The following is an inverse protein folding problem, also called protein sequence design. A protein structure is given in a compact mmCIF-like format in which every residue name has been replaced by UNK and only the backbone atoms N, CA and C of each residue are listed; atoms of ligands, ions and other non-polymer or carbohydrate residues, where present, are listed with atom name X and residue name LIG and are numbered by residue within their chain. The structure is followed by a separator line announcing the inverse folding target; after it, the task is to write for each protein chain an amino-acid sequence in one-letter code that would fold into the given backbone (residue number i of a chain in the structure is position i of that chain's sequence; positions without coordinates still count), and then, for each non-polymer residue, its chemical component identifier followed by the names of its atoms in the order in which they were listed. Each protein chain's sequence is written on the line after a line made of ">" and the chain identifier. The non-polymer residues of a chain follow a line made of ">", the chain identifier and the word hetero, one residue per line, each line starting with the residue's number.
data_IF_308191840430
#
_entry.id   IF_308191840430
#
_cell.length_a   1.000
_cell.length_b   1.000
_cell.length_c   1.000
_cell.angle_alpha   90.00
_cell.angle_beta   90.00
_cell.angle_gamma   90.00
#
_symmetry.space_group_name_H-M   'P 1'
#
loop_
_entity.id
_entity.type
_entity.pdbx_description
1 polymer ?
#
# COMPACT_ATOMS: atom_id res chain seq x y z
N UNK A 1 -26.58 19.33 6.90
CA UNK A 1 -25.03 19.53 7.97
C UNK A 1 -25.23 18.82 9.19
N UNK A 2 -26.11 18.51 9.61
CA UNK A 2 -26.64 17.86 11.26
C UNK A 2 -26.26 16.22 11.08
N UNK A 3 -27.25 15.69 10.00
CA UNK A 3 -26.90 14.62 9.80
C UNK A 3 -25.71 13.89 9.04
N UNK A 4 -24.82 14.46 8.47
CA UNK A 4 -23.16 14.86 8.22
C UNK A 4 -22.28 14.52 9.16
N UNK A 5 -22.81 15.13 9.91
CA UNK A 5 -21.65 15.40 11.50
C UNK A 5 -22.38 14.08 12.11
N UNK A 6 -23.20 13.57 12.17
CA UNK A 6 -23.78 12.33 12.67
C UNK A 6 -23.42 10.95 12.45
N UNK A 7 -23.36 11.10 10.85
CA UNK A 7 -22.66 9.89 10.10
C UNK A 7 -20.64 9.65 10.49
N UNK A 8 -20.01 11.03 10.36
CA UNK A 8 -18.92 11.32 10.59
C UNK A 8 -18.45 10.77 12.33
N UNK A 9 -19.15 10.98 13.08
CA UNK A 9 -19.15 10.37 14.29
C UNK A 9 -19.01 8.83 14.31
N UNK A 10 -20.22 8.65 13.60
CA UNK A 10 -20.21 7.06 13.54
C UNK A 10 -19.43 6.03 13.16
N UNK A 11 -18.78 6.79 12.23
CA UNK A 11 -17.65 5.80 11.44
C UNK A 11 -16.36 5.84 12.05
N UNK A 12 -16.48 7.40 13.44
CA UNK A 12 -14.88 7.43 14.66
C UNK A 12 -15.10 6.27 15.35
N UNK A 13 -16.62 5.79 15.07
CA UNK A 13 -16.57 5.32 16.89
C UNK A 13 -16.48 3.54 16.65
N UNK A 14 -17.21 3.27 15.22
CA UNK A 14 -16.75 1.97 14.15
C UNK A 14 -14.93 1.94 14.10
N UNK A 15 -14.69 2.64 13.54
CA UNK A 15 -13.40 2.89 13.39
C UNK A 15 -12.11 2.49 14.96
N UNK A 16 -12.91 3.35 15.84
CA UNK A 16 -11.87 3.27 17.07
C UNK A 16 -12.34 1.82 17.52
N UNK A 17 -13.66 0.83 17.30
CA UNK A 17 -13.72 -0.22 17.83
C UNK A 17 -13.12 -1.11 16.53
N UNK A 18 -12.87 -1.28 15.33
CA UNK A 18 -11.80 -2.04 14.92
C UNK A 18 -10.47 -2.17 14.96
N UNK A 19 -10.01 -0.97 15.34
CA UNK A 19 -8.75 -0.85 15.81
C UNK A 19 -8.82 -1.49 17.23
N UNK A 20 -9.39 -1.65 18.03
CA UNK A 20 -9.09 -2.02 19.88
C UNK A 20 -9.50 -3.16 19.84
N UNK A 21 -10.35 -3.97 18.51
CA UNK A 21 -10.78 -5.45 19.11
C UNK A 21 -10.56 -5.76 17.62
N UNK A 22 -10.14 -5.51 17.07
CA UNK A 22 -9.95 -6.54 15.50
C UNK A 22 -9.02 -6.10 14.42
N UNK A 23 -7.76 -5.44 15.18
CA UNK A 23 -6.83 -5.38 14.55
C UNK A 23 -6.80 -4.08 13.55
N UNK A 24 -7.12 -3.19 13.33
CA UNK A 24 -7.37 -2.50 12.32
C UNK A 24 -5.42 -1.65 12.40
N UNK A 25 -4.82 -1.25 11.92
CA UNK A 25 -3.40 -0.49 12.06
C UNK A 25 -3.69 0.95 11.23
N UNK A 26 -4.43 0.71 9.90
CA UNK A 26 -4.01 1.79 9.07
C UNK A 26 -5.08 1.93 8.11
N UNK A 27 -5.63 3.03 7.41
CA UNK A 27 -6.54 3.47 6.39
C UNK A 27 -5.46 3.21 5.19
N UNK A 28 -6.58 2.67 4.08
CA UNK A 28 -5.70 2.57 2.96
C UNK A 28 -6.85 3.45 1.65
N UNK A 29 -5.92 4.08 0.86
CA UNK A 29 -7.17 4.86 0.01
C UNK A 29 -6.10 4.77 -1.36
N UNK A 30 -6.54 5.88 -2.38
CA UNK A 30 -5.94 5.79 -3.84
C UNK A 30 -6.97 6.70 -4.67
N UNK A 31 -5.82 7.38 -5.77
CA UNK A 31 -6.07 7.90 -7.31
C UNK A 31 -6.42 7.22 -8.13
N UNK A 32 -5.83 6.07 -7.82
CA UNK A 32 -5.37 5.02 -9.29
C UNK A 32 -6.66 4.01 -9.36
N UNK A 33 -7.00 3.06 -8.77
CA UNK A 33 -7.91 2.03 -8.66
C UNK A 33 -9.29 2.56 -7.89
N UNK A 34 -9.29 3.08 -7.20
CA UNK A 34 -9.83 3.62 -5.76
C UNK A 34 -10.89 5.04 -6.49
N UNK A 35 -10.15 5.33 -7.90
CA UNK A 35 -10.75 6.83 -8.24
C UNK A 35 -10.92 7.79 -6.96
N UNK A 36 -10.66 8.43 -5.87
CA UNK A 36 -10.92 9.22 -5.20
C UNK A 36 -10.32 9.86 -5.56
N UNK A 37 -10.96 11.48 -5.52
CA UNK A 37 -10.74 12.63 -5.35
C UNK A 37 -9.72 13.05 -4.13
N UNK A 38 -9.04 14.37 -4.35
CA UNK A 38 -8.74 15.21 -2.92
C UNK A 38 -9.49 14.95 -1.70
N UNK A 39 -10.64 15.26 -2.01
CA UNK A 39 -11.50 15.82 -1.06
C UNK A 39 -12.51 15.19 0.00
N UNK A 40 -12.07 13.68 -0.72
CA UNK A 40 -12.76 12.13 -0.66
C UNK A 40 -11.14 11.64 0.66
N UNK A 41 -9.85 11.52 0.20
CA UNK A 41 -8.84 11.37 0.89
C UNK A 41 -8.45 12.28 1.83
N UNK A 42 -8.76 13.84 1.48
CA UNK A 42 -8.67 14.17 3.23
C UNK A 42 -10.28 14.23 3.73
N UNK A 43 -11.07 13.44 3.92
CA UNK A 43 -12.45 13.29 4.84
C UNK A 43 -11.29 12.10 5.42
N UNK A 44 -11.08 11.25 4.67
CA UNK A 44 -10.80 9.81 5.20
C UNK A 44 -9.46 10.28 6.36
N UNK A 45 -8.54 10.90 6.11
CA UNK A 45 -7.66 11.75 6.90
C UNK A 45 -8.04 11.89 7.95
N UNK A 46 -9.30 12.94 8.08
CA UNK A 46 -10.63 13.45 9.22
C UNK A 46 -10.47 12.50 10.00
N UNK A 47 -11.00 11.38 9.50
CA UNK A 47 -11.56 9.94 10.01
C UNK A 47 -10.55 9.28 11.09
N UNK A 48 -9.53 9.43 10.16
CA UNK A 48 -8.35 8.84 11.41
C UNK A 48 -7.61 9.72 12.13
N UNK A 49 -8.00 10.95 12.52
CA UNK A 49 -7.84 11.59 13.29
C UNK A 49 -7.05 11.72 13.94
N UNK A 50 -5.46 11.27 12.56
CA UNK A 50 -4.03 11.27 13.68
C UNK A 50 -3.65 9.90 14.82
N UNK A 51 -4.55 8.71 14.46
CA UNK A 51 -4.60 7.92 15.17
C UNK A 51 -4.50 6.46 14.25
N UNK A 52 -5.16 6.90 13.34
CA UNK A 52 -4.50 5.48 12.16
C UNK A 52 -4.07 6.30 11.02
N UNK A 53 -2.85 5.96 10.60
CA UNK A 53 -2.06 6.57 9.39
C UNK A 53 -3.03 6.39 8.41
N UNK A 54 -2.66 7.07 7.15
CA UNK A 54 -3.61 6.78 5.70
C UNK A 54 -2.35 6.40 4.79
N UNK A 55 -2.05 5.63 4.39
CA UNK A 55 -1.42 4.98 2.72
C UNK A 55 -2.21 5.49 1.60
N UNK A 56 -1.63 5.86 0.58
CA UNK A 56 -2.49 6.40 -0.56
C UNK A 56 -1.99 6.15 -1.72
N UNK A 57 -2.49 4.90 -2.44
CA UNK A 57 -1.80 4.57 -3.76
C UNK A 57 -2.21 5.71 -4.49
N UNK A 58 -0.99 6.03 -5.41
CA UNK A 58 -1.09 7.37 -6.06
C UNK A 58 -1.21 6.83 -7.44
N UNK A 59 -1.25 7.52 -8.82
CA UNK A 59 -1.68 7.37 -10.26
C UNK A 59 -0.79 6.46 -10.69
N UNK A 60 0.80 6.91 -10.10
CA UNK A 60 1.70 6.50 -10.81
C UNK A 60 2.86 6.49 -9.83
N UNK A 61 4.19 6.01 -10.69
CA UNK A 61 5.55 6.38 -10.14
C UNK A 61 5.97 7.57 -9.83
N UNK A 62 5.66 8.67 -10.83
CA UNK A 62 5.69 9.89 -10.76
C UNK A 62 4.61 10.80 -10.63
N UNK A 63 3.89 10.30 -9.74
CA UNK A 63 2.24 11.52 -9.59
C UNK A 63 2.67 12.00 -8.16
N UNK A 64 3.30 13.19 -9.32
CA UNK A 64 3.81 14.77 -8.48
C UNK A 64 2.59 15.32 -8.05
N UNK A 65 1.70 15.67 -8.79
CA UNK A 65 0.24 16.09 -8.61
C UNK A 65 -0.36 15.43 -7.28
N UNK A 66 -0.50 14.44 -7.60
CA UNK A 66 -0.80 13.72 -6.04
C UNK A 66 0.04 13.56 -4.77
N UNK A 67 1.28 13.93 -4.93
CA UNK A 67 1.87 14.10 -3.77
C UNK A 67 1.93 15.22 -2.97
N UNK A 68 1.76 16.96 -3.79
CA UNK A 68 1.44 18.31 -3.40
C UNK A 68 0.40 17.83 -2.54
N UNK A 69 -1.14 17.36 -3.30
CA UNK A 69 -2.35 17.40 -2.98
C UNK A 69 -2.11 16.76 -1.50
N UNK A 70 -1.73 15.63 -1.52
CA UNK A 70 -1.43 14.56 -0.18
C UNK A 70 -0.55 15.36 0.59
N UNK A 71 0.99 15.63 0.56
CA UNK A 71 0.92 16.74 1.50
C UNK A 71 -0.12 17.84 2.23
N UNK A 72 -0.11 18.26 1.42
CA UNK A 72 -1.13 19.67 1.81
C UNK A 72 -2.35 19.07 2.83
N UNK A 73 -2.74 18.14 2.64
CA UNK A 73 -4.05 17.01 2.98
C UNK A 73 -3.37 16.71 4.38
N UNK A 74 -1.81 16.80 4.84
CA UNK A 74 -0.99 16.19 5.99
C UNK A 74 -0.99 14.38 5.89
N UNK A 75 -0.80 13.94 4.64
CA UNK A 75 -0.84 12.49 4.38
C UNK A 75 0.68 12.15 3.83
N UNK A 76 1.43 11.51 4.78
CA UNK A 76 2.92 11.10 4.45
C UNK A 76 3.02 9.40 3.92
N UNK A 77 1.95 8.85 4.11
CA UNK A 77 2.33 7.45 3.40
C UNK A 77 1.64 7.18 2.18
N UNK A 78 2.86 7.13 0.94
CA UNK A 78 2.39 7.19 -0.36
C UNK A 78 2.73 5.59 -0.59
N UNK A 79 1.62 4.87 -1.53
CA UNK A 79 2.68 3.59 -2.69
C UNK A 79 1.70 3.92 -3.78
N UNK A 80 3.29 3.49 -4.47
CA UNK A 80 3.40 3.92 -5.66
C UNK A 80 3.21 1.86 -6.42
N UNK A 81 1.62 2.25 -7.50
CA UNK A 81 1.55 1.59 -7.82
C UNK A 81 2.66 0.66 -9.26
N UNK A 82 2.20 -0.78 -9.68
CA UNK A 82 3.04 -1.17 -11.10
C UNK A 82 4.93 -0.84 -10.90
N UNK A 83 5.08 -1.03 -9.62
CA UNK A 83 7.02 -1.14 -9.54
C UNK A 83 7.47 -2.36 -10.03
N UNK A 84 7.46 -2.39 -11.55
CA UNK A 84 7.88 -3.52 -12.29
C UNK A 84 9.14 -3.81 -13.11
N UNK A 85 10.21 -2.71 -12.51
CA UNK A 85 11.54 -2.40 -13.56
C UNK A 85 12.39 -1.22 -12.23
N UNK A 86 13.90 -1.61 -12.26
CA UNK A 86 14.48 -0.58 -11.46
C UNK A 86 14.09 0.63 -11.47
N UNK A 87 13.87 0.90 -12.75
CA UNK A 87 13.74 2.41 -13.48
C UNK A 87 12.81 2.92 -12.92
N UNK A 88 11.35 1.92 -12.48
CA UNK A 88 10.14 2.70 -12.13
C UNK A 88 10.33 2.77 -10.59
N UNK A 89 10.93 1.94 -10.02
CA UNK A 89 11.56 1.94 -8.48
C UNK A 89 12.44 3.48 -8.61
N UNK A 90 13.61 3.94 -8.57
CA UNK A 90 14.44 4.95 -9.38
C UNK A 90 13.52 6.36 -9.06
N UNK A 91 12.46 6.35 -10.06
CA UNK A 91 11.76 7.15 -10.35
C UNK A 91 10.93 7.73 -9.38
N UNK A 92 9.78 6.55 -8.36
CA UNK A 92 9.34 6.98 -7.48
C UNK A 92 9.73 7.07 -6.65
N UNK A 93 11.14 7.03 -6.06
CA UNK A 93 11.91 7.01 -4.59
C UNK A 93 12.79 8.44 -4.80
N UNK A 94 13.14 8.65 -6.28
CA UNK A 94 14.01 10.18 -6.31
C UNK A 94 12.79 11.26 -6.23
N UNK A 95 11.62 10.72 -6.65
CA UNK A 95 10.85 11.90 -6.84
C UNK A 95 10.01 11.81 -5.36
N UNK A 96 9.68 11.46 -4.47
CA UNK A 96 9.44 11.73 -3.20
C UNK A 96 10.73 12.09 -2.56
N UNK A 97 11.76 11.93 -2.63
CA UNK A 97 12.61 11.93 -1.23
C UNK A 97 12.66 13.28 -1.75
N UNK A 98 12.98 14.07 -3.44
CA UNK A 98 13.24 15.38 -3.52
C UNK A 98 11.93 16.75 -3.30
N UNK A 99 10.59 15.52 -3.09
CA UNK A 99 9.85 16.70 -2.70
C UNK A 99 9.81 16.79 -1.12
N UNK A 100 10.66 15.74 -0.62
CA UNK A 100 10.53 16.27 1.08
C UNK A 100 11.68 16.45 1.54
N UNK A 101 12.59 16.52 0.76
CA UNK A 101 13.81 17.26 1.04
C UNK A 101 13.75 18.63 2.08
N UNK A 102 13.16 19.17 1.39
CA UNK A 102 13.11 20.60 2.70
C UNK A 102 12.14 20.98 3.23
N UNK A 103 11.65 19.71 4.07
CA UNK A 103 10.33 19.58 4.66
C UNK A 103 10.89 18.55 6.11
N UNK A 104 9.93 19.28 6.91
CA UNK A 104 10.61 18.22 8.55
C UNK A 104 9.70 17.10 8.35
N UNK A 105 8.66 16.93 7.48
CA UNK A 105 8.03 15.47 7.29
C UNK A 105 8.75 14.59 6.98
N UNK A 106 8.58 13.15 7.45
CA UNK A 106 9.27 11.97 6.80
C UNK A 106 8.22 11.17 6.38
N UNK A 107 8.57 10.98 5.04
CA UNK A 107 7.30 10.05 4.20
C UNK A 107 7.85 8.32 4.39
N UNK A 108 6.33 7.75 4.29
CA UNK A 108 6.92 6.65 4.27
C UNK A 108 6.15 6.15 3.35
N UNK A 109 7.24 5.19 2.37
CA UNK A 109 6.98 4.41 1.28
C UNK A 109 7.21 3.20 0.94
N UNK A 110 6.22 3.24 0.35
CA UNK A 110 5.51 2.05 -0.36
C UNK A 110 5.28 1.37 -1.78
N UNK A 111 6.04 0.31 -1.97
CA UNK A 111 5.66 -0.27 -3.48
C UNK A 111 4.20 -1.61 -3.83
N UNK A 112 4.20 -1.74 -4.77
CA UNK A 112 3.49 -2.72 -5.14
C UNK A 112 4.52 -3.51 -5.96
N UNK A 113 4.19 -5.02 -5.44
CA UNK A 113 4.75 -6.29 -6.24
C UNK A 113 3.92 -6.61 -6.66
N UNK A 114 3.02 -6.86 -7.51
CA UNK A 114 1.56 -6.88 -8.45
C UNK A 114 1.69 -7.38 -9.92
N UNK A 115 2.85 -7.59 -10.35
CA UNK A 115 2.77 -8.46 -11.49
C UNK A 115 3.68 -9.90 -11.63
N UNK A 116 3.79 -10.64 -12.45
CA UNK A 116 4.46 -11.83 -12.61
C UNK A 116 5.60 -11.19 -13.01
N UNK A 117 5.69 -10.12 -14.27
CA UNK A 117 6.70 -9.04 -14.70
C UNK A 117 7.84 -8.85 -13.43
N UNK A 118 7.39 -8.32 -12.62
CA UNK A 118 7.54 -7.56 -11.31
C UNK A 118 8.16 -8.48 -10.54
N UNK A 119 7.45 -9.87 -10.31
CA UNK A 119 8.09 -11.45 -9.50
C UNK A 119 9.38 -11.68 -10.86
N UNK A 120 9.18 -11.79 -11.89
CA UNK A 120 10.81 -11.74 -12.23
C UNK A 120 11.80 -10.91 -12.29
N UNK A 121 11.58 -9.67 -11.76
CA UNK A 121 12.90 -8.67 -11.39
C UNK A 121 12.55 -8.45 -10.02
N UNK A 122 12.25 -9.39 -9.48
CA UNK A 122 12.25 -9.50 -7.88
C UNK A 122 13.74 -9.26 -7.55
N UNK A 123 14.75 -9.71 -7.21
CA UNK A 123 15.90 -9.80 -6.82
C UNK A 123 16.46 -8.36 -7.45
N UNK A 124 16.27 -8.35 -8.62
CA UNK A 124 16.56 -6.80 -8.97
C UNK A 124 16.25 -5.53 -8.49
N UNK A 125 15.16 -5.85 -8.55
CA UNK A 125 14.21 -4.84 -7.79
C UNK A 125 14.94 -4.39 -6.24
N UNK A 126 14.81 -5.69 -5.53
CA UNK A 126 14.93 -5.49 -3.82
C UNK A 126 16.79 -5.17 -3.77
N UNK A 127 17.38 -5.85 -4.99
CA UNK A 127 18.97 -5.38 -4.50
C UNK A 127 19.61 -4.40 -5.25
N UNK A 128 18.29 -3.11 -5.82
CA UNK A 128 18.60 -1.31 -6.05
C UNK A 128 18.70 -0.95 -4.86
N UNK A 129 20.07 -0.15 -4.33
CA UNK A 129 20.15 0.81 -3.68
C UNK A 129 18.34 1.94 -3.64
N UNK A 130 17.89 2.06 -4.28
CA UNK A 130 16.93 2.89 -3.88
C UNK A 130 15.74 2.06 -3.22
N UNK A 131 15.85 1.01 -3.19
CA UNK A 131 15.27 0.20 -2.33
C UNK A 131 15.19 -0.08 -0.62
N UNK A 132 16.27 0.83 -0.62
CA UNK A 132 16.80 0.95 1.09
C UNK A 132 15.58 1.80 1.64
N UNK A 133 15.34 3.37 0.74
CA UNK A 133 14.43 3.87 1.44
C UNK A 133 12.93 3.16 1.69
N UNK A 134 12.24 2.06 1.01
CA UNK A 134 11.09 1.89 1.04
C UNK A 134 10.88 0.96 2.50
N UNK A 135 9.85 1.45 3.16
CA UNK A 135 9.85 0.86 4.27
C UNK A 135 8.25 -0.33 4.42
N UNK A 136 8.15 -0.38 3.21
CA UNK A 136 6.68 -1.95 3.09
C UNK A 136 6.92 -2.03 1.20
N UNK A 137 6.26 -3.26 1.19
CA UNK A 137 6.29 -3.81 0.04
C UNK A 137 5.12 -4.48 -0.21
N UNK A 138 3.70 -4.17 -0.82
CA UNK A 138 2.55 -4.64 -0.78
C UNK A 138 2.23 -5.30 -1.93
N UNK A 139 1.72 -6.69 -1.85
CA UNK A 139 1.74 -7.68 -2.38
C UNK A 139 0.19 -7.73 -3.14
N UNK A 140 -0.06 -7.20 -4.53
CA UNK A 140 -1.44 -6.94 -5.05
C UNK A 140 -2.04 -8.50 -5.88
N UNK A 141 -2.50 -9.36 -5.02
CA UNK A 141 -3.10 -10.45 -5.41
C UNK A 141 -3.50 -10.88 -6.45
N UNK A 142 -4.63 -9.96 -6.56
CA UNK A 142 -5.73 -9.83 -7.56
C UNK A 142 -5.12 -9.20 -9.18
N UNK A 143 -3.82 -8.39 -9.37
CA UNK A 143 -3.28 -7.80 -10.55
C UNK A 143 -2.29 -9.31 -10.85
N UNK A 144 -1.51 -9.70 -9.87
CA UNK A 144 -0.83 -10.56 -9.82
C UNK A 144 -1.13 -11.62 -10.36
N UNK A 145 -2.24 -12.45 -9.86
CA UNK A 145 -3.16 -13.17 -10.59
C UNK A 145 -3.74 -13.49 -12.03
N UNK A 146 -3.97 -12.22 -12.61
CA UNK A 146 -4.45 -11.70 -13.78
C UNK A 146 -3.43 -11.46 -15.29
N UNK A 147 -1.91 -11.39 -14.19
CA UNK A 147 -1.11 -11.13 -15.02
C UNK A 147 -0.46 -12.34 -15.43
N UNK A 148 -0.91 -13.33 -14.48
CA UNK A 148 0.01 -14.67 -14.31
C UNK A 148 -0.97 -15.69 -15.65
N UNK A 149 -1.99 -15.02 -16.25
CA UNK A 149 -3.60 -15.47 -17.04
C UNK A 149 -4.10 -16.65 -15.66
N UNK A 150 -4.32 -16.28 -14.81
CA UNK A 150 -5.12 -16.59 -13.48
C UNK A 150 -6.19 -15.77 -13.03
N UNK A 151 -7.78 -16.65 -13.30
CA UNK A 151 -8.84 -16.13 -13.07
C UNK A 151 -9.26 -15.70 -11.03
N UNK A 152 -8.34 -17.26 -10.52
CA UNK A 152 -8.22 -17.71 -9.02
C UNK A 152 -7.46 -17.09 -8.85
N UNK A 153 -7.55 -15.89 -7.88
CA UNK A 153 -6.37 -15.22 -6.94
C UNK A 153 -6.05 -16.33 -6.27
N UNK A 154 -6.91 -17.25 -5.34
CA UNK A 154 -6.57 -18.39 -4.32
C UNK A 154 -6.09 -19.28 -5.05
N UNK A 155 -5.40 -19.53 -6.23
CA UNK A 155 -4.85 -20.67 -7.02
C UNK A 155 -3.52 -21.30 -6.53
N UNK A 156 -3.08 -22.09 -6.31
CA UNK A 156 -1.92 -22.69 -5.43
C UNK A 156 -0.49 -21.95 -6.45
N UNK A 157 -0.41 -21.53 -7.59
CA UNK A 157 0.27 -20.82 -8.03
C UNK A 157 0.50 -19.54 -7.94
N UNK A 158 -0.27 -18.99 -8.03
CA UNK A 158 -0.39 -17.06 -7.00
C UNK A 158 -0.11 -17.28 -5.42
N UNK A 159 -0.66 -18.07 -4.74
CA UNK A 159 -0.09 -18.07 -3.88
C UNK A 159 1.24 -18.36 -3.24
N UNK A 160 1.64 -19.35 -4.03
CA UNK A 160 3.47 -19.71 -4.33
C UNK A 160 4.46 -18.51 -4.36
N UNK A 161 3.90 -18.11 -5.82
CA UNK A 161 4.48 -16.74 -6.23
C UNK A 161 4.41 -15.52 -4.51
N UNK A 162 2.96 -15.25 -4.15
CA UNK A 162 3.40 -14.97 -3.28
C UNK A 162 4.05 -14.47 -2.14
N UNK A 163 4.14 -16.22 -1.47
CA UNK A 163 5.09 -16.62 -0.68
C UNK A 163 6.84 -16.24 -0.82
N UNK A 164 6.91 -16.51 -1.49
CA UNK A 164 8.42 -16.18 -2.31
C UNK A 164 8.87 -15.02 -2.26
N UNK A 165 7.61 -13.84 -2.68
CA UNK A 165 7.94 -12.25 -2.37
C UNK A 165 7.92 -12.29 -1.39
N UNK A 166 7.04 -12.46 -0.46
CA UNK A 166 7.31 -12.61 0.85
C UNK A 166 8.21 -12.71 1.74
N UNK A 167 9.29 -14.25 0.89
CA UNK A 167 10.14 -14.60 1.48
C UNK A 167 11.37 -13.71 1.12
N UNK A 168 11.34 -13.46 0.09
CA UNK A 168 12.40 -12.08 -0.37
C UNK A 168 12.92 -10.92 0.47
N UNK A 169 11.51 -10.36 0.22
CA UNK A 169 11.63 -8.93 0.56
C UNK A 169 11.86 -8.63 2.37
N UNK A 170 11.18 -10.37 3.17
CA UNK A 170 11.69 -10.46 4.34
C UNK A 170 13.23 -10.40 5.09
N UNK A 171 13.93 -11.00 3.82
CA UNK A 171 15.09 -11.02 3.73
C UNK A 171 15.93 -9.83 3.82
N UNK A 172 15.34 -8.87 2.91
CA UNK A 172 15.85 -7.80 3.44
C UNK A 172 15.61 -7.08 4.39
N UNK A 173 14.81 -7.59 5.31
CA UNK A 173 14.60 -6.93 6.14
C UNK A 173 13.11 -5.86 6.55
N UNK A 174 12.52 -5.64 5.26
CA UNK A 174 11.46 -4.88 5.41
C UNK A 174 10.09 -5.32 5.39
N UNK A 175 9.21 -4.54 5.61
CA UNK A 175 8.05 -4.81 5.76
C UNK A 175 6.84 -5.25 4.76
N UNK A 176 6.34 -6.14 4.97
CA UNK A 176 5.26 -6.59 3.83
C UNK A 176 3.81 -6.74 3.98
N UNK A 177 3.10 -6.37 3.51
CA UNK A 177 1.27 -6.58 2.98
C UNK A 177 1.18 -7.10 2.34
N UNK A 178 0.13 -8.04 2.10
CA UNK A 178 -0.75 -8.73 1.44
C UNK A 178 -2.01 -8.37 1.00
N UNK A 179 -2.64 -7.76 -0.34
CA UNK A 179 -3.65 -6.87 -0.67
C UNK A 179 -4.61 -7.72 -1.83
N UNK A 180 -5.20 -7.42 -2.52
CA UNK A 180 -5.93 -7.58 -3.63
C UNK A 180 -6.79 -9.33 -3.17
N UNK A 181 -7.77 -9.09 -2.95
CA UNK A 181 -9.04 -9.99 -3.03
C UNK A 181 -8.37 -10.90 -1.42
N UNK A 182 -8.38 -9.97 -0.47
CA UNK A 182 -8.22 -11.02 0.95
C UNK A 182 -9.91 -11.61 1.62
N UNK A 183 -9.72 -12.50 1.33
CA UNK A 183 -11.23 -13.47 1.88
C UNK A 183 -11.41 -13.89 3.00
N UNK A 184 -12.21 -14.61 3.61
CA UNK A 184 -12.20 -15.24 4.77
C UNK A 184 -11.14 -17.04 4.74
N UNK A 185 -11.62 -17.37 2.89
CA UNK A 185 -10.79 -18.40 2.95
C UNK A 185 -9.00 -18.41 2.63
N UNK A 186 -9.08 -16.83 2.43
CA UNK A 186 -7.06 -17.13 2.34
C UNK A 186 -6.56 -15.85 3.51
N UNK A 187 -7.41 -15.39 4.15
CA UNK A 187 -7.44 -14.42 5.38
C UNK A 187 -6.22 -15.73 6.85
N UNK A 188 -6.85 -16.97 6.89
CA UNK A 188 -5.56 -17.63 7.78
C UNK A 188 -4.70 -17.52 7.50
N UNK A 189 -4.74 -18.45 6.04
CA UNK A 189 -3.15 -18.63 5.31
C UNK A 189 -2.44 -17.69 5.46
N UNK A 190 -3.19 -16.58 4.88
CA UNK A 190 -2.07 -15.14 4.87
C UNK A 190 -1.33 -14.53 6.18
N UNK A 191 -2.36 -14.48 7.32
CA UNK A 191 -1.86 -14.50 8.69
C UNK A 191 -1.17 -15.45 9.18
N UNK A 192 -1.12 -16.49 9.44
CA UNK A 192 -0.41 -17.73 9.82
C UNK A 192 0.95 -18.64 8.66
N UNK A 193 0.60 -18.60 7.32
CA UNK A 193 1.30 -19.14 7.11
C UNK A 193 2.43 -18.35 5.91
N UNK A 194 1.83 -17.37 5.67
CA UNK A 194 2.60 -16.02 5.02
C UNK A 194 3.68 -15.09 6.01
N UNK A 195 2.60 -14.84 6.97
CA UNK A 195 3.36 -13.92 8.22
C UNK A 195 3.41 -12.94 7.95
N UNK A 196 2.38 -12.06 6.76
CA UNK A 196 2.23 -10.44 6.37
C UNK A 196 2.51 -10.00 7.91
N UNK A 197 3.48 -8.34 7.79
CA UNK A 197 3.14 -7.76 8.83
C UNK A 197 2.24 -7.03 9.03
N UNK A 198 1.38 -6.50 7.63
CA UNK A 198 0.27 -5.43 7.68
C UNK A 198 -0.81 -6.29 7.02
#
# INVERSE_FOLDING_TARGET
>A
MEQQQQHIATLKEQLAQLQQNHGLLSLKAGTEWEDMDYQEIACLQELGAGKLPLLVKIAGAEAKVDLRHLQAIGVNGILAPMIESEYALEKFVTMVLNHYEKTSQKPFLAINIETIHAYEQLDTLLNNRFFEPVDLVVIGRLDLSLSMHIDDVDHPKVAKVTQDIVKHVRAKGKDVSIGGFVNPASADSIKNNFKANR
#
